data_IF_637723003037
#
_entry.id   IF_637723003037
#
_cell.length_a   1.000
_cell.length_b   1.000
_cell.length_c   1.000
_cell.angle_alpha   90.00
_cell.angle_beta   90.00
_cell.angle_gamma   90.00
#
_symmetry.space_group_name_H-M   'P 1'
#
loop_
_entity.id
_entity.type
_entity.pdbx_description
1 polymer ?
#
# COMPACT_ATOMS: atom_id res chain seq x y z
N UNK A 1 3.02 3.47 -14.98
CA UNK A 1 2.78 3.81 -13.58
C UNK A 1 1.36 4.97 -14.06
N UNK A 2 -0.08 4.70 -14.44
CA UNK A 2 -0.78 6.12 -14.42
C UNK A 2 -1.32 6.75 -12.89
N UNK A 3 -0.94 7.92 -12.42
CA UNK A 3 -1.28 8.40 -11.59
C UNK A 3 -0.16 8.47 -10.39
N UNK A 4 1.06 8.39 -10.91
CA UNK A 4 2.34 8.45 -10.06
C UNK A 4 2.40 9.46 -9.10
N UNK A 5 1.76 10.90 -9.37
CA UNK A 5 1.66 11.74 -8.43
C UNK A 5 0.74 11.86 -7.25
N UNK A 6 -0.45 11.14 -7.93
CA UNK A 6 -1.92 10.45 -6.66
C UNK A 6 -0.76 9.50 -6.08
N UNK A 7 -0.25 8.64 -6.61
CA UNK A 7 0.67 7.74 -5.61
C UNK A 7 1.15 8.60 -4.62
N UNK A 8 2.46 9.24 -4.70
CA UNK A 8 3.24 10.18 -4.20
C UNK A 8 2.18 10.91 -3.01
N UNK A 9 1.21 11.63 -3.14
CA UNK A 9 0.45 12.25 -2.79
C UNK A 9 0.09 11.44 -1.52
N UNK A 10 -0.64 10.50 -1.60
CA UNK A 10 -1.30 9.61 -0.54
C UNK A 10 0.22 8.73 0.17
N UNK A 11 1.39 8.68 -0.60
CA UNK A 11 2.59 8.51 0.40
C UNK A 11 2.74 9.52 0.99
N UNK A 12 2.74 10.38 0.98
CA UNK A 12 2.83 11.98 2.01
C UNK A 12 2.35 11.79 2.82
N UNK A 13 0.58 11.41 2.68
CA UNK A 13 -0.43 11.02 4.07
C UNK A 13 0.23 10.68 5.06
N UNK A 14 0.73 9.57 4.29
CA UNK A 14 0.71 8.21 5.45
C UNK A 14 1.82 8.62 6.22
N UNK A 15 3.26 9.18 5.21
CA UNK A 15 4.22 9.86 6.32
C UNK A 15 3.73 10.36 7.09
N UNK A 16 2.74 11.51 6.89
CA UNK A 16 1.85 12.32 8.24
C UNK A 16 1.57 11.55 9.10
N UNK A 17 0.96 10.64 9.31
CA UNK A 17 0.26 9.75 10.11
C UNK A 17 1.05 9.17 11.01
N UNK A 18 2.99 8.75 10.24
CA UNK A 18 3.33 8.24 11.32
C UNK A 18 4.24 8.91 12.16
N UNK A 19 4.41 10.36 11.33
CA UNK A 19 5.11 10.78 12.06
C UNK A 19 4.51 11.61 13.40
N UNK A 20 3.17 11.75 13.00
CA UNK A 20 1.45 11.73 14.37
C UNK A 20 2.08 10.48 14.95
N UNK A 21 2.05 9.85 14.68
CA UNK A 21 1.88 8.44 15.79
C UNK A 21 3.54 8.36 16.37
N UNK A 22 4.60 9.24 15.92
CA UNK A 22 5.83 9.15 16.77
C UNK A 22 5.29 10.07 17.94
N UNK A 23 4.98 10.99 17.40
CA UNK A 23 4.65 11.99 18.47
C UNK A 23 3.73 11.72 19.59
N UNK A 24 2.65 11.54 18.96
CA UNK A 24 2.18 10.48 20.39
C UNK A 24 3.10 9.32 21.50
N UNK A 25 3.91 8.71 20.60
CA UNK A 25 4.52 7.90 21.74
C UNK A 25 5.36 8.74 22.63
N UNK A 26 5.63 9.85 21.85
CA UNK A 26 7.05 10.46 22.96
C UNK A 26 6.07 11.38 23.52
N UNK A 27 5.11 11.69 23.47
CA UNK A 27 4.48 12.80 24.15
C UNK A 27 3.03 11.65 25.27
N UNK A 28 3.44 10.73 25.26
CA UNK A 28 3.19 9.80 26.22
C UNK A 28 1.18 9.06 26.21
N UNK A 29 0.73 9.60 24.82
CA UNK A 29 -0.56 9.49 24.69
C UNK A 29 -1.34 8.03 25.19
N UNK A 30 -2.24 7.89 25.18
CA UNK A 30 -3.13 6.79 25.64
C UNK A 30 -2.77 5.81 24.61
N UNK A 31 -2.67 4.05 24.65
CA UNK A 31 -2.10 3.32 23.69
C UNK A 31 -3.37 2.95 23.19
N UNK A 32 -4.38 3.04 23.36
CA UNK A 32 -5.73 2.54 22.70
C UNK A 32 -6.27 4.04 21.57
N UNK A 33 -5.47 5.47 21.63
CA UNK A 33 -5.31 6.48 20.32
C UNK A 33 -4.53 5.85 19.49
N UNK A 34 -3.50 5.60 20.13
CA UNK A 34 -1.98 4.91 19.03
C UNK A 34 -2.41 3.65 18.31
N UNK A 35 -3.27 2.89 18.55
CA UNK A 35 -3.46 1.81 18.13
C UNK A 35 -4.55 2.46 17.00
N UNK A 36 -5.34 3.55 17.19
CA UNK A 36 -6.68 3.67 16.36
C UNK A 36 -5.19 4.43 15.06
N UNK A 37 -5.07 5.14 15.54
CA UNK A 37 -3.85 5.83 14.30
C UNK A 37 -3.32 4.81 13.58
N UNK A 38 -2.63 3.97 14.00
CA UNK A 38 -1.88 2.78 13.55
C UNK A 38 -3.14 2.03 12.70
N UNK A 39 -4.12 1.89 13.05
CA UNK A 39 -4.81 1.09 12.45
C UNK A 39 -5.34 1.93 11.00
N UNK A 40 -5.18 3.20 11.14
CA UNK A 40 -5.64 4.28 9.77
C UNK A 40 -4.56 4.28 8.98
N UNK A 41 -3.23 4.59 9.63
CA UNK A 41 -2.25 4.71 8.90
C UNK A 41 -2.02 3.38 7.84
N UNK A 42 -2.63 1.83 8.34
CA UNK A 42 -2.25 0.70 7.96
C UNK A 42 -3.28 1.02 6.69
N UNK A 43 -4.69 1.33 7.26
CA UNK A 43 -5.84 1.31 5.98
C UNK A 43 -4.90 2.27 4.74
N UNK A 44 -4.64 3.12 4.95
CA UNK A 44 -3.59 4.27 4.15
C UNK A 44 -3.18 3.68 3.52
N UNK A 45 -2.02 3.00 3.97
CA UNK A 45 -1.22 1.80 3.13
C UNK A 45 -1.69 1.10 2.55
N UNK A 46 -2.66 0.36 3.01
CA UNK A 46 -3.32 -0.40 1.85
C UNK A 46 -4.17 -0.21 0.51
N UNK A 47 -4.74 1.38 0.65
CA UNK A 47 -5.35 1.84 0.05
C UNK A 47 -4.09 2.01 -1.39
N UNK A 48 -3.34 2.64 -1.03
CA UNK A 48 -1.76 2.63 -2.14
C UNK A 48 -1.35 1.04 -2.45
N UNK A 49 -1.04 0.16 -1.68
CA UNK A 49 -0.86 -0.77 -2.31
C UNK A 49 -2.00 -1.42 -3.37
N UNK A 50 -3.19 -1.14 -2.72
CA UNK A 50 -4.14 -1.51 -3.56
C UNK A 50 -4.30 -0.48 -5.54
N UNK A 51 -3.76 0.33 -5.54
CA UNK A 51 -3.88 1.17 -6.51
C UNK A 51 -2.23 0.47 -7.10
N UNK A 52 -1.25 0.43 -6.64
CA UNK A 52 0.03 -0.33 -7.45
C UNK A 52 -0.24 -1.48 -8.03
N UNK A 53 -0.81 -2.13 -7.38
CA UNK A 53 -1.34 -3.59 -7.47
C UNK A 53 -2.64 -3.61 -8.82
N UNK A 54 -3.05 -2.56 -8.72
CA UNK A 54 -4.04 -2.93 -9.94
C UNK A 54 -3.39 -2.28 -11.09
N UNK A 55 -2.60 -1.49 -11.17
CA UNK A 55 -1.49 -0.84 -11.80
C UNK A 55 -0.89 -1.64 -12.79
N UNK A 56 0.31 -3.17 -11.49
CA UNK A 56 0.87 -3.65 -12.23
C UNK A 56 0.13 -4.93 -12.92
N UNK A 57 -1.32 -4.89 -12.58
CA UNK A 57 -2.30 -5.83 -12.94
C UNK A 57 -2.72 -5.35 -14.70
N UNK A 58 -3.11 -4.49 -14.66
CA UNK A 58 -3.62 -3.66 -15.86
C UNK A 58 -1.94 -3.43 -17.25
N UNK A 59 -0.98 -3.35 -16.37
CA UNK A 59 0.37 -3.80 -17.21
C UNK A 59 0.48 -4.68 -17.93
N UNK A 60 0.48 -5.62 -16.99
CA UNK A 60 0.61 -7.02 -17.38
C UNK A 60 -0.10 -8.00 -18.44
N UNK A 61 -1.41 -7.33 -18.12
CA UNK A 61 -2.76 -8.01 -19.33
C UNK A 61 -2.37 -7.04 -20.40
N UNK A 62 -2.34 -5.84 -20.56
CA UNK A 62 -2.74 -5.15 -21.71
C UNK A 62 -1.40 -4.95 -23.07
N UNK A 63 -0.23 -5.95 -22.35
CA UNK A 63 0.73 -5.75 -23.12
C UNK A 63 0.76 -6.91 -24.36
N UNK A 64 -0.58 -7.88 -24.67
CA UNK A 64 -1.20 -8.08 -25.44
C UNK A 64 -0.18 -9.32 -26.51
N UNK A 65 0.64 -9.54 -25.85
CA UNK A 65 2.01 -10.77 -25.99
C UNK A 65 2.10 -12.18 -24.75
N UNK A 66 1.90 -13.08 -25.21
CA UNK A 66 1.68 -14.58 -24.33
C UNK A 66 2.32 -13.94 -22.70
N UNK A 67 1.24 -13.92 -22.06
CA UNK A 67 1.98 -13.56 -20.66
C UNK A 67 3.01 -14.95 -20.79
N UNK A 68 4.38 -14.48 -20.05
CA UNK A 68 4.95 -15.70 -19.97
C UNK A 68 4.79 -16.29 -18.42
N UNK A 69 5.07 -17.70 -18.62
CA UNK A 69 4.37 -18.57 -17.28
C UNK A 69 5.46 -18.00 -15.77
N UNK A 70 6.58 -17.60 -16.52
CA UNK A 70 7.11 -16.40 -14.99
C UNK A 70 6.53 -15.62 -14.79
N UNK A 71 5.70 -14.65 -15.75
CA UNK A 71 5.32 -12.95 -15.18
C UNK A 71 4.15 -13.51 -14.77
N UNK A 72 3.52 -14.75 -14.87
CA UNK A 72 2.25 -15.32 -14.08
C UNK A 72 2.20 -15.37 -12.87
N UNK A 73 3.97 -16.49 -12.25
CA UNK A 73 3.92 -16.85 -11.39
C UNK A 73 4.30 -15.57 -10.47
N UNK A 74 4.94 -14.71 -10.72
CA UNK A 74 5.67 -13.26 -10.20
C UNK A 74 4.23 -12.50 -9.93
N UNK A 75 3.22 -12.15 -10.45
CA UNK A 75 2.36 -12.17 -10.20
C UNK A 75 1.47 -13.20 -8.95
N UNK A 76 1.33 -14.15 -9.01
CA UNK A 76 0.33 -14.95 -7.93
C UNK A 76 1.39 -14.30 -7.01
N UNK A 77 2.67 -14.38 -6.58
CA UNK A 77 3.42 -14.29 -5.76
C UNK A 77 2.78 -12.78 -5.41
N UNK A 78 3.16 -11.52 -5.85
CA UNK A 78 2.82 -10.27 -5.35
C UNK A 78 1.27 -10.41 -4.79
N UNK A 79 0.38 -11.15 -5.50
CA UNK A 79 -1.37 -11.44 -5.00
C UNK A 79 -1.06 -11.81 -3.81
N UNK A 80 -0.82 -13.02 -3.52
CA UNK A 80 -0.46 -13.82 -2.07
C UNK A 80 -0.02 -12.98 -0.89
N UNK A 81 0.74 -12.55 -1.21
CA UNK A 81 1.66 -11.31 -0.03
C UNK A 81 0.68 -10.21 0.12
N UNK A 82 -0.29 -9.49 -1.25
CA UNK A 82 -1.43 -8.66 -0.62
C UNK A 82 -2.08 -8.98 0.09
N UNK A 83 -2.79 -10.35 0.47
CA UNK A 83 -4.34 -11.01 0.22
C UNK A 83 -3.42 -11.68 1.96
N UNK A 84 -2.55 -11.88 2.13
CA UNK A 84 -2.09 -11.67 3.69
C UNK A 84 -2.28 -11.12 4.43
N UNK A 85 -1.86 -9.61 4.19
CA UNK A 85 -1.51 -8.57 5.16
C UNK A 85 -2.33 -7.90 5.38
N UNK A 86 -3.70 -8.34 4.24
CA UNK A 86 -5.11 -7.70 4.80
C UNK A 86 -5.74 -8.29 5.95
#
# INVERSE_FOLDING_TARGET
MSDKDAVILRLRKVEGQIKGIQKMVEEGKYCGDILIQISAARSALNNVSGIILENYLKNCMSQGQSTSPEEIEKLIDVMLKFTKQN
#
